data_IF_209458629503
#
_entry.id   IF_209458629503
#
_cell.length_a   1.000
_cell.length_b   1.000
_cell.length_c   1.000
_cell.angle_alpha   90.00
_cell.angle_beta   90.00
_cell.angle_gamma   90.00
#
_symmetry.space_group_name_H-M   'P 1'
#
loop_
_entity.id
_entity.type
_entity.pdbx_description
1 polymer ?
#
# COMPACT_ATOMS: atom_id res chain seq x y z
N UNK A 1 -4.76 4.25 -22.74
CA UNK A 1 -6.17 3.93 -23.60
C UNK A 1 -6.29 4.52 -24.63
N UNK A 2 -6.44 5.91 -24.11
CA UNK A 2 -7.25 7.22 -25.64
C UNK A 2 -5.57 6.88 -26.41
N UNK A 3 -4.63 7.04 -25.93
CA UNK A 3 -3.41 7.59 -27.06
C UNK A 3 -3.03 6.26 -27.84
N UNK A 4 -3.05 4.96 -27.10
CA UNK A 4 -3.14 3.94 -27.85
C UNK A 4 -3.88 3.14 -28.84
N UNK A 5 -5.37 3.84 -28.73
CA UNK A 5 -6.52 3.45 -29.62
C UNK A 5 -6.35 4.29 -30.99
N UNK A 6 -6.08 5.68 -30.30
CA UNK A 6 -5.70 7.13 -31.72
C UNK A 6 -4.81 6.43 -32.42
N UNK A 7 -3.91 6.03 -32.21
CA UNK A 7 -1.98 5.52 -32.98
C UNK A 7 -2.05 4.12 -33.66
N UNK A 8 -2.77 3.41 -32.62
CA UNK A 8 -3.03 2.09 -33.57
C UNK A 8 -4.17 2.16 -34.86
N UNK A 9 -5.30 3.27 -34.62
CA UNK A 9 -6.15 3.69 -35.84
C UNK A 9 -5.52 4.06 -37.41
N UNK A 10 -3.93 4.63 -36.71
CA UNK A 10 -3.34 5.03 -37.83
C UNK A 10 -1.86 4.22 -38.29
N UNK A 11 -1.88 3.03 -37.86
CA UNK A 11 -0.99 2.03 -38.24
C UNK A 11 0.27 2.06 -37.02
N UNK A 12 0.08 3.16 -35.93
CA UNK A 12 1.33 3.65 -35.57
C UNK A 12 1.80 2.78 -34.13
N UNK A 13 2.40 1.89 -33.83
CA UNK A 13 2.32 1.59 -32.36
C UNK A 13 2.45 2.21 -31.34
N UNK A 14 2.20 2.37 -30.17
CA UNK A 14 2.35 3.35 -29.10
C UNK A 14 2.50 1.92 -28.12
N UNK A 15 3.65 2.46 -26.93
CA UNK A 15 3.87 1.57 -25.76
C UNK A 15 3.78 2.88 -24.74
N UNK A 16 3.13 3.12 -23.76
CA UNK A 16 3.23 3.22 -22.60
C UNK A 16 4.23 2.66 -21.69
N UNK A 17 5.50 3.39 -21.07
CA UNK A 17 6.18 3.03 -19.99
C UNK A 17 6.07 3.45 -18.59
N UNK A 18 5.89 2.79 -17.73
CA UNK A 18 6.20 3.11 -16.08
C UNK A 18 7.69 3.18 -16.05
N UNK A 19 8.10 4.25 -15.35
CA UNK A 19 9.74 4.12 -15.25
C UNK A 19 9.72 4.70 -13.50
N UNK A 20 10.48 3.97 -13.00
CA UNK A 20 10.74 4.21 -11.34
C UNK A 20 11.82 3.64 -10.92
N UNK A 21 12.74 4.72 -9.86
CA UNK A 21 13.96 4.70 -9.47
C UNK A 21 14.63 6.30 -9.14
N UNK A 22 13.82 7.12 -9.27
CA UNK A 22 14.44 8.14 -9.29
C UNK A 22 15.45 8.60 -10.01
N UNK A 23 16.42 9.95 -9.85
CA UNK A 23 17.56 10.06 -10.38
C UNK A 23 18.33 8.98 -10.49
N UNK A 24 19.26 8.69 -9.58
CA UNK A 24 19.89 7.52 -9.55
C UNK A 24 19.68 6.22 -10.27
N UNK A 25 18.31 5.94 -10.05
CA UNK A 25 17.61 4.63 -11.04
C UNK A 25 17.84 5.02 -12.26
N UNK A 26 17.62 6.14 -12.92
CA UNK A 26 16.98 6.36 -14.51
C UNK A 26 18.32 6.31 -14.58
N UNK A 27 19.76 6.23 -14.13
CA UNK A 27 21.07 6.72 -14.59
C UNK A 27 21.73 5.68 -14.91
N UNK A 28 21.24 4.29 -13.24
CA UNK A 28 22.01 3.19 -13.59
C UNK A 28 21.23 1.58 -13.49
N UNK A 29 20.19 1.50 -13.51
CA UNK A 29 18.90 0.52 -13.83
C UNK A 29 17.74 1.39 -13.20
N UNK A 30 16.54 1.64 -14.05
CA UNK A 30 15.24 1.93 -13.20
C UNK A 30 14.23 0.52 -13.41
N UNK A 31 13.67 -0.11 -12.90
CA UNK A 31 12.09 -0.41 -12.89
C UNK A 31 11.64 0.01 -14.25
N UNK A 32 11.34 -0.63 -15.33
CA UNK A 32 10.54 -0.51 -16.06
C UNK A 32 9.45 -1.31 -16.95
N UNK A 33 8.33 -0.59 -16.70
CA UNK A 33 6.69 -1.38 -16.88
C UNK A 33 5.94 -0.99 -18.16
N UNK A 34 6.65 -1.78 -19.62
CA UNK A 34 5.97 -1.19 -20.76
C UNK A 34 4.81 -1.63 -20.91
N UNK A 35 3.49 -1.39 -21.42
CA UNK A 35 2.71 -1.46 -21.91
C UNK A 35 2.07 -1.14 -22.91
N UNK A 36 0.87 -1.71 -23.92
CA UNK A 36 0.67 -1.03 -25.58
C UNK A 36 0.26 -1.91 -26.33
N UNK A 37 1.25 -1.62 -27.44
CA UNK A 37 0.81 -2.82 -28.47
C UNK A 37 2.33 -3.94 -27.96
N UNK A 38 1.65 -5.47 -28.56
CA UNK A 38 2.56 -6.17 -28.47
C UNK A 38 3.59 -6.35 -29.48
N UNK A 39 3.21 -6.04 -30.36
CA UNK A 39 3.86 -6.09 -31.91
C UNK A 39 5.00 -5.31 -31.55
N UNK A 40 4.90 -4.31 -30.81
CA UNK A 40 6.60 -3.19 -30.54
C UNK A 40 7.08 -4.15 -29.44
N UNK A 41 7.02 -4.90 -28.88
CA UNK A 41 7.65 -5.17 -27.58
C UNK A 41 9.02 -5.90 -28.40
N UNK A 42 8.99 -6.67 -28.96
CA UNK A 42 10.18 -7.38 -30.20
C UNK A 42 11.35 -6.03 -30.59
N UNK A 43 10.91 -4.99 -31.09
CA UNK A 43 11.82 -4.12 -31.16
C UNK A 43 12.64 -2.94 -30.27
N UNK A 44 12.15 -3.63 -28.89
CA UNK A 44 12.56 -2.12 -28.37
C UNK A 44 12.56 -3.12 -26.80
N UNK A 45 12.31 -4.43 -26.78
CA UNK A 45 12.82 -5.52 -25.99
C UNK A 45 14.35 -5.51 -24.94
N UNK A 46 15.16 -5.42 -26.61
CA UNK A 46 16.69 -5.86 -25.85
C UNK A 46 17.01 -4.60 -25.38
N UNK A 47 16.58 -3.29 -25.77
CA UNK A 47 17.06 -2.05 -25.18
C UNK A 47 16.52 -1.78 -23.81
N UNK A 48 15.43 -2.23 -23.53
CA UNK A 48 14.83 -2.03 -22.36
C UNK A 48 15.23 -2.44 -21.24
N UNK A 49 15.51 -4.04 -21.79
CA UNK A 49 16.25 -4.93 -20.76
C UNK A 49 17.86 -4.67 -20.48
N UNK A 50 18.39 -3.99 -21.58
CA UNK A 50 19.47 -4.13 -21.23
C UNK A 50 19.79 -2.91 -20.08
N UNK A 51 18.69 -1.72 -20.26
CA UNK A 51 19.18 -0.49 -19.61
C UNK A 51 18.50 -0.54 -18.07
N UNK A 52 17.61 -1.69 -17.65
CA UNK A 52 17.03 -1.91 -16.52
C UNK A 52 18.11 -2.14 -15.36
N UNK A 53 17.22 -2.00 -14.32
CA UNK A 53 17.85 -2.76 -13.08
C UNK A 53 17.98 -4.16 -12.95
N UNK A 54 18.64 -5.10 -12.60
CA UNK A 54 19.00 -6.62 -12.47
C UNK A 54 18.95 -7.13 -11.43
N UNK A 55 17.99 -7.87 -11.04
CA UNK A 55 18.22 -8.90 -9.73
C UNK A 55 18.23 -10.16 -9.71
N UNK A 56 19.23 -11.01 -9.42
CA UNK A 56 19.82 -12.50 -10.00
C UNK A 56 19.87 -12.32 -11.55
N UNK A 57 20.87 -11.19 -12.13
CA UNK A 57 20.66 -11.29 -13.59
C UNK A 57 19.01 -11.08 -14.42
N UNK A 58 17.92 -11.22 -13.64
CA UNK A 58 16.68 -10.94 -14.43
C UNK A 58 16.51 -9.69 -14.58
N UNK A 59 16.37 -8.82 -15.63
CA UNK A 59 15.67 -7.49 -15.80
C UNK A 59 14.57 -7.18 -15.03
N UNK A 60 14.63 -6.05 -14.31
CA UNK A 60 13.28 -5.29 -13.91
C UNK A 60 12.24 -4.50 -15.06
N UNK A 61 12.67 -5.11 -15.67
CA UNK A 61 11.56 -4.96 -16.93
C UNK A 61 11.34 -5.87 -18.09
N UNK A 62 9.84 -6.33 -17.77
CA UNK A 62 9.17 -6.88 -19.27
C UNK A 62 7.60 -6.43 -19.16
N UNK A 63 7.37 -7.13 -20.61
CA UNK A 63 5.76 -6.69 -21.34
C UNK A 63 4.58 -7.05 -20.14
N UNK A 64 4.31 -5.86 -20.23
CA UNK A 64 2.73 -5.93 -18.96
C UNK A 64 1.45 -6.40 -19.45
N UNK A 65 1.51 -6.03 -20.43
CA UNK A 65 -0.06 -6.46 -21.35
C UNK A 65 -0.64 -5.03 -21.91
N UNK A 66 -1.63 -5.09 -23.12
CA UNK A 66 -2.51 -4.18 -23.66
C UNK A 66 -2.74 -2.78 -23.57
N UNK A 67 -2.58 -2.06 -24.28
CA UNK A 67 -2.85 -0.79 -23.96
C UNK A 67 -2.28 0.65 -22.64
N UNK A 68 -3.44 0.31 -21.76
CA UNK A 68 -2.83 1.44 -20.90
C UNK A 68 -2.13 0.45 -19.04
N UNK A 69 -2.04 -1.06 -20.00
CA UNK A 69 -1.26 -1.71 -18.53
C UNK A 69 -0.01 -1.50 -17.77
N UNK A 70 1.13 -0.63 -18.42
CA UNK A 70 2.16 -0.04 -18.10
C UNK A 70 2.12 0.84 -17.00
N UNK A 71 1.02 1.85 -17.32
CA UNK A 71 1.09 3.47 -16.37
C UNK A 71 0.01 2.77 -15.24
N UNK A 72 -0.75 2.14 -15.85
CA UNK A 72 -1.86 1.67 -14.40
C UNK A 72 -0.76 0.55 -13.60
N UNK A 73 0.05 -0.05 -13.55
CA UNK A 73 0.61 -0.65 -12.74
C UNK A 73 2.01 0.26 -12.47
N UNK A 74 2.35 1.30 -12.71
CA UNK A 74 3.55 2.31 -12.15
C UNK A 74 2.36 3.08 -10.98
N UNK A 75 1.14 3.21 -11.51
CA UNK A 75 0.32 3.77 -10.57
C UNK A 75 0.27 3.37 -9.53
N UNK A 76 -0.29 1.56 -9.31
CA UNK A 76 -0.47 1.06 -8.53
C UNK A 76 1.07 1.03 -7.49
N UNK A 77 1.95 0.86 -8.15
CA UNK A 77 3.16 0.71 -7.98
C UNK A 77 3.35 2.21 -6.73
N UNK A 78 3.19 3.28 -7.19
CA UNK A 78 3.37 4.59 -6.56
C UNK A 78 2.23 4.77 -5.13
N UNK A 79 1.15 3.80 -5.61
CA UNK A 79 -0.56 3.89 -4.35
C UNK A 79 0.83 3.05 -3.17
N UNK A 80 1.13 1.69 -3.50
CA UNK A 80 1.99 1.05 -2.34
C UNK A 80 3.37 1.77 -1.92
N UNK A 81 3.94 2.37 -2.73
CA UNK A 81 4.72 3.45 -2.25
C UNK A 81 4.43 4.66 -1.20
N UNK A 82 3.59 5.11 -1.48
CA UNK A 82 2.35 5.90 -0.35
C UNK A 82 2.23 5.23 1.06
N UNK A 83 1.47 4.13 0.75
CA UNK A 83 1.19 3.21 1.72
C UNK A 83 2.23 2.52 2.95
N UNK A 84 3.64 2.27 1.97
CA UNK A 84 4.71 2.05 2.84
C UNK A 84 5.73 3.05 3.47
N UNK A 85 5.27 4.27 3.03
CA UNK A 85 6.04 5.47 3.94
C UNK A 85 5.16 5.87 4.51
N UNK A 86 3.90 5.81 4.62
CA UNK A 86 3.16 6.23 6.00
C UNK A 86 2.80 5.26 7.04
N UNK A 87 3.13 3.79 6.93
CA UNK A 87 3.25 2.75 7.62
C UNK A 87 4.50 3.10 8.28
N UNK A 88 5.53 3.81 8.00
CA UNK A 88 6.88 3.62 8.22
C UNK A 88 6.57 5.05 9.16
N UNK A 89 6.03 6.30 8.55
CA UNK A 89 5.97 7.43 9.27
C UNK A 89 5.03 7.09 10.72
N UNK A 90 4.13 6.17 10.57
CA UNK A 90 3.01 5.79 11.65
C UNK A 90 4.23 4.71 13.28
N UNK A 91 4.70 3.89 12.46
CA UNK A 91 5.72 3.30 13.48
C UNK A 91 6.61 3.95 14.25
N UNK A 92 7.52 5.43 13.14
CA UNK A 92 8.26 6.37 13.45
C UNK A 92 7.73 6.90 14.37
N UNK A 93 6.13 7.82 14.76
CA UNK A 93 5.31 8.82 15.23
C UNK A 93 5.37 7.49 17.21
N UNK A 94 5.16 6.34 16.80
CA UNK A 94 5.08 5.48 17.77
C UNK A 94 6.55 5.22 18.76
N UNK A 95 6.95 5.00 18.09
CA UNK A 95 8.92 4.70 18.80
C UNK A 95 9.60 6.32 19.21
N UNK A 96 9.10 7.38 18.93
CA UNK A 96 9.30 8.78 19.11
C UNK A 96 8.48 9.37 20.39
N UNK A 97 7.21 8.85 20.38
CA UNK A 97 6.29 9.50 20.98
C UNK A 97 5.56 8.55 22.20
N UNK A 98 5.78 7.70 22.26
CA UNK A 98 5.58 6.32 23.25
C UNK A 98 6.69 5.81 24.02
N UNK A 99 7.86 5.13 23.04
CA UNK A 99 8.56 4.26 23.61
C UNK A 99 9.55 5.46 23.45
N UNK A 100 9.71 6.97 23.73
CA UNK A 100 10.80 7.98 24.04
C UNK A 100 12.21 7.42 23.10
N UNK A 101 11.98 7.35 22.39
CA UNK A 101 13.57 6.80 21.36
C UNK A 101 13.68 8.29 20.69
N UNK A 102 15.06 8.09 21.13
CA UNK A 102 16.19 9.31 20.55
C UNK A 102 16.28 9.07 19.03
N UNK A 103 16.45 9.88 18.06
CA UNK A 103 16.88 9.57 16.54
C UNK A 103 17.91 8.52 16.44
N UNK A 104 19.03 8.68 17.38
CA UNK A 104 19.74 8.28 16.79
C UNK A 104 19.72 6.68 17.56
N UNK A 105 19.00 6.19 17.98
CA UNK A 105 18.12 4.89 18.45
C UNK A 105 17.11 4.64 17.26
N UNK A 106 16.71 5.19 16.82
CA UNK A 106 15.17 5.30 15.86
C UNK A 106 16.39 4.65 14.56
N UNK A 107 17.61 5.45 14.30
CA UNK A 107 18.58 4.93 13.30
C UNK A 107 18.39 3.87 13.24
N UNK A 108 19.41 3.16 15.06
CA UNK A 108 19.75 2.16 15.00
C UNK A 108 18.68 1.03 14.50
N UNK A 109 17.55 1.20 15.39
CA UNK A 109 16.10 0.07 15.27
C UNK A 109 16.40 -0.11 13.96
N UNK A 110 16.14 0.83 13.00
CA UNK A 110 15.58 0.70 11.52
C UNK A 110 17.01 0.12 10.76
N UNK A 111 17.75 0.35 11.27
CA UNK A 111 19.37 -0.27 10.76
C UNK A 111 18.99 -2.06 11.02
N UNK A 112 18.26 -2.24 12.19
CA UNK A 112 18.15 -3.75 12.48
C UNK A 112 17.19 -4.18 12.16
N UNK A 113 16.10 -3.34 11.99
CA UNK A 113 14.84 -3.92 10.83
C UNK A 113 15.27 -4.04 9.91
N UNK A 114 16.68 -3.80 9.33
CA UNK A 114 16.36 -3.77 7.57
C UNK A 114 17.78 -5.10 7.45
N UNK A 115 17.53 -5.48 8.49
CA UNK A 115 18.26 -6.96 8.55
C UNK A 115 17.65 -8.19 8.72
N UNK A 116 16.47 -7.48 8.61
CA UNK A 116 14.97 -9.07 8.68
C UNK A 116 14.13 -8.26 7.56
N UNK A 117 12.97 -9.34 7.72
CA UNK A 117 12.14 -9.68 6.28
C UNK A 117 11.67 -8.16 5.90
N UNK A 118 11.71 -6.43 6.97
CA UNK A 118 11.90 -5.75 6.53
C UNK A 118 12.88 -4.66 5.94
N UNK A 119 13.53 -5.80 4.92
CA UNK A 119 14.49 -5.72 4.57
C UNK A 119 14.32 -5.06 3.03
N UNK A 120 14.29 -3.15 2.87
CA UNK A 120 14.02 -2.58 1.94
C UNK A 120 14.70 -1.51 1.65
N UNK A 121 14.52 -0.52 0.43
CA UNK A 121 15.10 0.63 0.28
C UNK A 121 14.43 1.69 1.55
N UNK A 122 13.42 1.73 1.54
CA UNK A 122 12.57 2.62 2.06
C UNK A 122 13.28 2.44 3.41
N UNK A 123 13.21 1.36 4.32
CA UNK A 123 13.55 1.09 5.38
C UNK A 123 15.46 1.61 5.69
N UNK A 124 16.07 0.93 4.33
CA UNK A 124 17.46 1.77 4.58
C UNK A 124 17.61 3.22 4.76
N UNK A 125 17.00 4.08 3.58
CA UNK A 125 16.92 5.61 3.52
C UNK A 125 16.21 6.15 4.97
N UNK A 126 15.74 5.56 5.62
CA UNK A 126 15.08 5.87 7.33
C UNK A 126 15.83 6.02 8.05
N UNK A 127 16.23 4.81 8.12
CA UNK A 127 17.87 5.05 9.83
C UNK A 127 18.60 5.67 8.97
N UNK A 128 19.27 6.17 7.86
CA UNK A 128 19.95 7.21 7.68
C UNK A 128 19.51 8.10 7.25
N UNK A 129 18.49 9.01 7.12
CA UNK A 129 17.52 9.91 7.70
C UNK A 129 17.56 10.47 9.01
N UNK A 130 17.40 9.38 9.90
CA UNK A 130 17.45 9.55 11.15
C UNK A 130 18.73 10.05 11.53
N UNK A 131 19.65 9.76 10.78
CA UNK A 131 20.90 9.97 11.38
C UNK A 131 22.18 10.86 11.18
N UNK A 132 20.65 11.48 10.31
CA UNK A 132 21.94 12.79 9.25
C UNK A 132 21.87 14.29 10.45
N UNK A 133 22.49 14.95 11.21
CA UNK A 133 22.36 16.18 11.08
C UNK A 133 23.00 17.31 10.22
N UNK A 134 22.71 18.52 10.32
CA UNK A 134 22.73 19.92 9.98
C UNK A 134 23.88 20.15 10.34
N UNK A 135 24.58 21.31 9.53
CA UNK A 135 25.47 21.67 10.08
C UNK A 135 25.91 22.86 11.54
N UNK A 136 24.58 23.12 12.20
CA UNK A 136 24.22 23.07 13.50
C UNK A 136 24.72 22.16 14.55
N UNK A 137 24.49 20.88 13.53
CA UNK A 137 24.53 19.66 15.16
C UNK A 137 23.57 19.10 15.22
N UNK A 138 22.36 19.89 14.65
CA UNK A 138 21.06 18.83 15.18
C UNK A 138 20.58 17.79 14.12
N UNK A 139 19.85 16.71 14.46
CA UNK A 139 19.07 15.93 13.35
C UNK A 139 18.18 16.67 12.64
N UNK A 140 18.44 16.88 11.62
CA UNK A 140 17.63 17.39 10.14
C UNK A 140 16.25 17.13 10.22
N UNK A 141 15.71 16.34 10.64
CA UNK A 141 13.79 15.42 10.46
C UNK A 141 13.56 16.17 11.60
N UNK A 142 13.54 16.86 12.66
CA UNK A 142 13.29 17.97 13.67
C UNK A 142 13.07 19.30 13.05
N UNK A 143 13.67 19.20 11.91
CA UNK A 143 13.51 20.63 11.65
C UNK A 143 12.85 20.47 10.58
N UNK A 144 12.50 19.59 9.57
CA UNK A 144 11.36 19.66 8.57
C UNK A 144 9.69 19.84 8.69
N UNK A 145 9.63 20.54 7.88
CA UNK A 145 8.13 21.14 7.80
C UNK A 145 6.97 19.97 7.90
N UNK A 146 6.27 19.21 8.89
CA UNK A 146 5.40 18.83 8.76
C UNK A 146 4.18 18.52 7.18
N UNK A 147 4.18 18.70 6.07
CA UNK A 147 3.32 18.79 5.38
C UNK A 147 3.47 18.35 4.24
N UNK A 148 3.36 17.21 4.10
CA UNK A 148 3.69 16.07 2.55
C UNK A 148 3.51 16.17 1.54
N UNK A 149 4.18 17.20 0.84
CA UNK A 149 3.56 16.86 -1.14
C UNK A 149 2.87 15.45 -1.27
N UNK A 150 2.27 15.45 -2.82
CA UNK A 150 1.85 14.87 -3.49
C UNK A 150 1.67 15.35 -4.82
N UNK A 151 2.34 14.60 -6.07
CA UNK A 151 2.37 14.84 -6.87
C UNK A 151 0.70 13.85 -7.84
N UNK A 152 -0.01 13.59 -7.18
CA UNK A 152 -1.41 13.34 -7.47
C UNK A 152 -1.79 11.45 -8.18
N UNK A 153 -0.25 10.86 -8.27
CA UNK A 153 -0.30 9.35 -8.55
C UNK A 153 -1.01 8.61 -7.98
N UNK A 154 -0.68 8.43 -6.03
CA UNK A 154 -1.07 7.96 -5.47
C UNK A 154 -2.85 8.15 -4.69
N UNK A 155 -3.15 9.51 -5.28
CA UNK A 155 -4.88 9.66 -5.30
C UNK A 155 -5.19 9.02 -6.49
N UNK A 156 -4.98 9.23 -7.53
CA UNK A 156 -5.41 7.60 -8.93
C UNK A 156 -5.72 6.16 -8.84
N UNK A 157 -4.60 5.74 -7.91
CA UNK A 157 -4.86 4.92 -7.64
C UNK A 157 -6.03 4.25 -6.55
N UNK A 158 -6.30 5.29 -5.72
CA UNK A 158 -7.55 5.28 -4.72
C UNK A 158 -9.11 5.63 -5.63
N UNK A 159 -8.45 6.45 -6.66
CA UNK A 159 -10.09 6.89 -7.23
C UNK A 159 -10.35 5.76 -7.89
N UNK A 160 -9.23 4.81 -9.11
CA UNK A 160 -9.32 3.59 -9.80
C UNK A 160 -10.11 2.29 -9.12
N UNK A 161 -9.60 2.44 -7.70
CA UNK A 161 -9.93 1.69 -6.46
C UNK A 161 -11.20 1.61 -6.19
N UNK A 162 -12.09 2.87 -5.88
CA UNK A 162 -12.87 3.33 -5.95
C UNK A 162 -14.32 3.15 -7.01
N UNK A 163 -13.43 3.24 -8.77
CA UNK A 163 -14.50 3.04 -9.12
C UNK A 163 -14.56 1.24 -9.79
N UNK A 164 -13.59 0.44 -9.38
CA UNK A 164 -13.68 -0.85 -9.44
C UNK A 164 -14.09 -1.53 -8.25
N UNK A 165 -15.12 -1.02 -7.34
CA UNK A 165 -15.26 -1.59 -6.01
C UNK A 165 -14.07 -2.18 -5.45
N UNK A 166 -12.62 -1.84 -5.31
CA UNK A 166 -11.76 -2.77 -4.42
C UNK A 166 -11.28 -1.91 -3.34
N UNK A 167 -12.06 -2.92 -2.37
CA UNK A 167 -11.16 -1.94 -0.84
C UNK A 167 -9.59 -1.45 -0.71
N UNK A 168 -9.21 -0.84 -1.42
CA UNK A 168 -7.57 -0.40 -1.21
C UNK A 168 -7.44 0.79 -0.35
N UNK A 169 -7.96 0.09 1.23
CA UNK A 169 -8.28 1.32 2.31
C UNK A 169 -7.11 1.83 2.52
N UNK A 170 -6.00 1.31 2.86
CA UNK A 170 -4.63 1.34 3.21
C UNK A 170 -4.36 2.53 2.50
N UNK A 171 -4.23 2.65 1.41
CA UNK A 171 -3.35 3.15 0.39
C UNK A 171 -4.20 4.72 0.37
N UNK A 172 -5.80 4.13 0.20
CA UNK A 172 -6.41 5.59 0.86
C UNK A 172 -5.97 6.60 1.84
N UNK A 173 -5.78 5.94 2.91
CA UNK A 173 -5.99 6.24 3.74
C UNK A 173 -4.42 7.30 4.02
N UNK A 174 -3.53 6.26 3.18
CA UNK A 174 -2.13 7.53 3.01
C UNK A 174 -1.87 8.81 2.36
N UNK A 175 -3.19 8.68 1.36
CA UNK A 175 -4.02 9.94 1.08
C UNK A 175 -4.06 11.03 1.27
N UNK A 176 -4.83 10.68 2.21
CA UNK A 176 -5.76 11.43 3.69
C UNK A 176 -4.90 12.02 4.79
N UNK A 177 -3.52 11.04 5.13
CA UNK A 177 -2.72 11.00 5.85
C UNK A 177 -1.59 12.56 5.50
N UNK A 178 -1.32 12.24 4.21
CA UNK A 178 -0.39 13.80 3.16
C UNK A 178 -1.47 15.18 3.22
N UNK A 179 -3.34 14.74 2.73
CA UNK A 179 -3.72 16.06 2.82
C UNK A 179 -4.25 16.54 4.83
N UNK A 180 -4.09 15.62 5.23
CA UNK A 180 -3.95 15.93 7.13
C UNK A 180 -3.17 16.92 7.13
N UNK A 181 -1.72 16.38 6.76
CA UNK A 181 -0.79 17.02 7.05
C UNK A 181 -0.28 18.35 6.77
N UNK A 182 -1.03 18.22 5.28
CA UNK A 182 -1.10 19.85 4.78
C UNK A 182 -2.13 20.91 5.60
N UNK A 183 -3.13 20.49 6.04
CA UNK A 183 -3.51 21.42 6.77
C UNK A 183 -2.85 22.41 8.59
N UNK A 184 -1.47 22.02 7.95
CA UNK A 184 -0.63 22.44 8.89
C UNK A 184 -1.23 23.64 9.78
N UNK A 185 -1.41 24.80 9.29
CA UNK A 185 -1.74 25.98 10.53
C UNK A 185 -3.26 25.59 11.03
N UNK A 186 -3.67 24.83 10.66
CA UNK A 186 -5.35 24.60 10.95
C UNK A 186 -4.93 23.60 12.33
N UNK A 187 -4.06 22.54 12.19
CA UNK A 187 -3.62 21.64 13.03
C UNK A 187 -3.10 22.39 14.16
N UNK A 188 -2.04 23.16 14.02
CA UNK A 188 -1.94 24.30 14.84
C UNK A 188 -2.81 24.92 16.20
N UNK A 189 -3.73 25.79 15.01
CA UNK A 189 -4.94 25.81 15.85
C UNK A 189 -5.55 25.10 16.69
N UNK A 190 -6.24 23.70 16.25
CA UNK A 190 -6.60 22.76 17.12
C UNK A 190 -6.13 22.10 18.08
N UNK A 191 -4.39 22.20 18.11
CA UNK A 191 -3.72 21.40 19.06
C UNK A 191 -3.93 22.82 20.48
N UNK A 192 -4.70 23.58 20.40
CA UNK A 192 -4.92 24.76 21.20
C UNK A 192 -6.06 24.81 22.35
N UNK A 193 -6.85 23.71 21.05
CA UNK A 193 -8.37 23.67 21.68
C UNK A 193 -8.88 22.48 21.84
N UNK A 194 -8.37 21.27 20.95
CA UNK A 194 -8.69 20.06 21.36
C UNK A 194 -8.28 19.29 22.03
N UNK A 195 -8.63 18.85 23.12
CA UNK A 195 -7.68 17.85 24.20
C UNK A 195 -7.91 16.17 24.13
N UNK A 196 -6.20 15.38 23.65
CA UNK A 196 -6.18 14.47 23.42
C UNK A 196 -6.22 13.78 24.82
N UNK A 197 -5.84 12.04 24.75
CA UNK A 197 -5.73 11.38 26.22
C UNK A 197 -4.82 12.64 26.93
N UNK A 198 -4.33 11.94 28.27
CA UNK A 198 -3.68 12.29 29.31
C UNK A 198 -2.31 12.25 28.98
N UNK A 199 -1.59 13.24 28.51
CA UNK A 199 0.10 12.05 28.66
C UNK A 199 0.57 11.98 29.75
N UNK A 200 0.79 10.74 29.39
CA UNK A 200 1.09 9.58 30.22
C UNK A 200 2.42 9.32 29.82
N UNK A 201 3.70 8.30 31.00
CA UNK A 201 4.61 7.95 29.88
C UNK A 201 4.27 6.37 29.72
N UNK A 202 4.98 5.81 28.85
CA UNK A 202 4.39 4.31 28.94
C UNK A 202 5.40 3.90 29.65
N UNK A 203 4.85 3.26 30.50
CA UNK A 203 5.18 2.07 31.90
C UNK A 203 5.46 0.74 31.23
N UNK A 204 5.18 0.21 30.07
CA UNK A 204 5.05 -1.35 29.60
C UNK A 204 6.85 -1.28 29.56
N UNK A 205 7.09 -2.82 29.01
CA UNK A 205 8.32 -2.91 28.44
C UNK A 205 8.60 -1.85 26.77
N UNK A 206 9.40 -1.30 26.93
CA UNK A 206 9.96 -0.88 25.36
C UNK A 206 10.39 -1.66 24.89
N UNK A 207 11.35 -2.95 24.76
CA UNK A 207 12.07 -3.56 23.91
C UNK A 207 10.65 -4.04 23.33
N UNK A 208 9.40 -4.66 24.05
CA UNK A 208 8.26 -5.78 23.72
C UNK A 208 7.64 -4.52 22.23
N UNK A 209 7.68 -3.75 22.77
CA UNK A 209 7.06 -2.19 22.23
C UNK A 209 8.04 -2.11 20.67
N UNK A 210 8.70 -1.93 20.93
CA UNK A 210 9.40 -2.26 19.55
C UNK A 210 9.09 -3.20 18.44
N UNK A 211 9.54 -4.61 19.19
CA UNK A 211 9.45 -5.63 18.54
C UNK A 211 7.74 -5.44 17.72
N UNK A 212 6.61 -5.56 18.95
CA UNK A 212 5.39 -5.05 18.51
C UNK A 212 5.31 -4.31 17.17
N UNK A 213 5.55 -3.09 17.57
CA UNK A 213 5.85 -2.04 16.33
C UNK A 213 6.08 -2.63 15.14
N UNK A 214 7.52 -3.40 15.10
CA UNK A 214 7.93 -4.05 13.84
C UNK A 214 7.26 -4.95 13.16
N UNK A 215 6.67 -6.02 13.73
CA UNK A 215 5.15 -6.86 13.31
C UNK A 215 4.39 -5.92 12.74
N UNK A 216 3.83 -5.05 13.84
CA UNK A 216 2.82 -3.92 12.97
C UNK A 216 3.09 -3.05 11.65
N UNK A 217 4.36 -2.45 11.52
CA UNK A 217 4.56 -2.65 9.99
C UNK A 217 4.39 -3.63 9.20
N UNK A 218 5.10 -4.39 9.47
CA UNK A 218 5.09 -6.02 8.83
C UNK A 218 3.89 -6.37 8.37
N UNK A 219 2.71 -6.89 8.92
CA UNK A 219 1.75 -7.02 8.78
C UNK A 219 0.59 -6.02 7.90
N UNK A 220 0.79 -4.69 8.26
CA UNK A 220 0.47 -4.02 7.47
C UNK A 220 0.45 -3.59 6.39
N UNK A 221 2.50 -3.69 5.88
CA UNK A 221 2.92 -3.95 4.39
C UNK A 221 1.96 -5.40 3.68
N UNK A 222 2.19 -6.05 4.53
CA UNK A 222 1.20 -7.12 3.68
C UNK A 222 0.18 -6.67 3.54
N UNK A 223 -0.52 -6.33 4.31
CA UNK A 223 -1.70 -5.98 3.84
C UNK A 223 -1.96 -4.91 2.46
N UNK A 224 -1.17 -3.66 2.94
CA UNK A 224 -1.19 -3.13 1.55
C UNK A 224 -0.36 -3.66 0.13
N UNK A 225 0.20 -4.39 -0.05
CA UNK A 225 0.48 -5.18 -1.11
C UNK A 225 -0.49 -6.12 -1.34
N UNK A 226 -1.50 -7.03 -0.62
CA UNK A 226 -2.73 -7.41 -0.77
C UNK A 226 -3.67 -7.13 -1.49
N UNK A 227 -4.02 -5.67 -1.27
CA UNK A 227 -4.98 -4.73 -1.80
C UNK A 227 -4.21 -4.56 -2.53
N UNK A 228 -3.18 -3.79 -2.97
CA UNK A 228 -2.10 -3.09 -4.68
C UNK A 228 -2.59 -4.42 -5.29
N UNK A 229 -2.61 -5.60 -5.02
CA UNK A 229 -2.03 -6.60 -6.17
C UNK A 229 -4.03 -7.02 -6.27
N UNK A 230 -4.84 -7.10 -5.40
CA UNK A 230 -6.42 -7.44 -5.53
C UNK A 230 -6.76 -6.15 -6.72
N UNK A 231 -6.37 -4.25 -6.62
CA UNK A 231 -6.64 -3.76 -7.92
C UNK A 231 -6.14 -3.92 -8.98
N UNK A 232 -5.00 -4.51 -9.21
CA UNK A 232 -4.56 -4.81 -10.32
C UNK A 232 -5.36 -5.66 -11.52
N UNK A 233 -5.65 -7.09 -10.18
CA UNK A 233 -6.30 -8.36 -10.84
C UNK A 233 -7.73 -7.66 -11.13
N UNK A 234 -8.26 -6.75 -10.41
CA UNK A 234 -9.75 -6.54 -10.88
C UNK A 234 -9.65 -5.04 -12.36
N UNK A 235 -8.66 -4.81 -12.32
CA UNK A 235 -7.93 -4.01 -13.48
C UNK A 235 -7.71 -4.67 -15.14
N UNK A 236 -6.99 -5.48 -14.32
CA UNK A 236 -6.94 -6.78 -15.66
C UNK A 236 -8.49 -7.67 -15.96
N UNK A 237 -9.41 -7.78 -15.03
CA UNK A 237 -10.35 -8.58 -15.31
C UNK A 237 -11.57 -7.33 -16.31
N UNK A 238 -11.19 -6.37 -15.79
CA UNK A 238 -11.90 -5.38 -16.17
C UNK A 238 -11.71 -4.72 -17.83
N UNK A 239 -10.18 -4.71 -18.04
CA UNK A 239 -9.80 -4.26 -19.00
C UNK A 239 -8.95 -5.22 -20.41
N UNK A 240 -9.30 -6.78 -19.44
CA UNK A 240 -9.15 -7.85 -20.66
C UNK A 240 -7.75 -7.89 -20.70
N UNK A 241 -6.76 -7.29 -19.69
CA UNK A 241 -5.07 -7.33 -19.88
C UNK A 241 -4.36 -8.41 -19.89
N UNK A 242 -5.36 -9.60 -19.21
CA UNK A 242 -4.27 -10.97 -18.75
C UNK A 242 -2.72 -10.56 -18.25
N UNK A 243 -2.90 -9.76 -16.90
CA UNK A 243 -1.44 -9.33 -16.22
C UNK A 243 -0.62 -10.46 -15.72
N UNK A 244 0.46 -10.67 -15.88
CA UNK A 244 1.25 -11.36 -14.86
C UNK A 244 1.72 -10.78 -13.69
N UNK A 245 1.06 -10.91 -12.43
CA UNK A 245 1.28 -10.78 -11.13
C UNK A 245 2.89 -11.20 -10.74
N UNK A 246 3.33 -12.11 -11.45
CA UNK A 246 4.50 -12.98 -10.92
C UNK A 246 5.57 -11.39 -11.11
N UNK A 247 5.29 -11.53 -13.13
CA UNK A 247 6.22 -10.57 -13.99
C UNK A 247 6.14 -9.32 -13.51
N UNK A 248 5.61 -9.10 -12.54
CA UNK A 248 4.72 -7.32 -12.39
C UNK A 248 6.00 -7.14 -10.78
N UNK A 249 5.82 -8.36 -10.19
CA UNK A 249 6.21 -8.73 -8.39
C UNK A 249 7.89 -8.35 -9.19
N UNK A 250 8.30 -9.18 -10.21
CA UNK A 250 9.81 -9.24 -10.45
C UNK A 250 9.90 -7.89 -10.78
N UNK A 251 9.49 -7.21 -11.79
CA UNK A 251 9.98 -5.68 -11.87
C UNK A 251 10.18 -4.83 -10.65
N UNK A 252 9.25 -5.13 -9.76
CA UNK A 252 9.54 -4.17 -8.64
C UNK A 252 10.69 -4.73 -7.72
N UNK A 253 11.42 -5.93 -7.79
CA UNK A 253 12.24 -6.45 -7.02
C UNK A 253 13.43 -5.62 -6.97
N UNK A 254 13.49 -4.63 -7.85
CA UNK A 254 15.10 -3.82 -7.98
C UNK A 254 14.87 -2.60 -9.35
N UNK A 255 15.53 -1.80 -8.99
CA UNK A 255 15.79 -0.22 -9.25
C UNK A 255 14.29 0.29 -8.87
N UNK A 256 13.03 0.26 -8.75
CA UNK A 256 11.86 1.29 -8.57
C UNK A 256 12.41 1.43 -6.66
N UNK A 257 11.45 2.50 -6.01
CA UNK A 257 11.24 2.68 -4.35
C UNK A 257 10.80 2.25 -3.94
N UNK A 258 9.92 1.27 -4.17
CA UNK A 258 9.61 -0.02 -3.04
C UNK A 258 10.33 -1.31 -3.18
N UNK A 259 11.77 -1.45 -4.00
CA UNK A 259 12.23 -2.51 -3.77
C UNK A 259 12.46 -2.92 -2.31
N UNK A 260 12.08 -4.25 -2.21
CA UNK A 260 12.71 -5.30 -1.09
C UNK A 260 12.64 -6.59 -1.41
N UNK A 261 13.30 -7.11 -0.63
CA UNK A 261 13.37 -8.56 -0.50
C UNK A 261 11.94 -9.55 0.03
N UNK A 262 11.14 -8.64 0.38
CA UNK A 262 9.36 -8.81 0.49
C UNK A 262 9.30 -9.04 -1.23
N UNK A 263 9.77 -8.36 -2.01
CA UNK A 263 9.01 -8.78 -3.58
C UNK A 263 9.33 -9.77 -4.16
N UNK A 264 10.21 -10.62 -3.39
CA UNK A 264 10.48 -11.75 -3.81
C UNK A 264 9.90 -12.90 -3.31
N UNK A 265 9.14 -12.99 -2.43
CA UNK A 265 8.27 -13.57 -1.65
C UNK A 265 7.15 -13.69 -2.44
N UNK A 266 6.80 -12.17 -3.16
CA UNK A 266 5.75 -12.27 -4.02
C UNK A 266 5.64 -12.93 -5.15
N UNK A 267 6.73 -13.16 -5.74
CA UNK A 267 7.33 -13.41 -7.12
C UNK A 267 6.94 -15.48 -6.69
N UNK A 268 7.73 -15.51 -5.55
CA UNK A 268 7.87 -16.75 -5.82
C UNK A 268 5.80 -17.93 -5.35
N UNK A 269 5.08 -16.49 -4.40
CA UNK A 269 3.85 -16.63 -4.68
C UNK A 269 3.13 -17.17 -6.00
N UNK A 270 3.74 -16.29 -6.58
CA UNK A 270 2.81 -16.18 -8.11
C UNK A 270 3.27 -17.02 -9.01
N UNK A 271 4.37 -17.58 -8.91
CA UNK A 271 5.44 -18.65 -9.65
C UNK A 271 4.45 -20.11 -9.46
N UNK A 272 4.31 -20.37 -7.99
CA UNK A 272 3.77 -21.40 -7.43
C UNK A 272 2.27 -21.77 -7.71
N UNK A 273 1.64 -20.32 -8.15
CA UNK A 273 0.46 -20.28 -8.08
C UNK A 273 -0.34 -19.00 -8.93
N UNK A 274 -0.13 -19.38 -9.91
CA UNK A 274 -0.30 -17.91 -11.26
C UNK A 274 -1.75 -17.33 -11.14
N UNK A 275 -2.68 -18.37 -10.93
CA UNK A 275 -3.83 -17.73 -10.45
C UNK A 275 -4.48 -17.22 -8.76
N UNK A 276 -2.95 -17.06 -8.07
CA UNK A 276 -3.39 -16.61 -7.14
C UNK A 276 -4.65 -15.61 -6.87
N UNK A 277 -5.38 -15.90 -6.25
CA UNK A 277 -7.05 -14.63 -6.09
C UNK A 277 -6.59 -13.76 -4.84
N UNK A 278 -5.63 -14.13 -3.84
CA UNK A 278 -5.11 -12.92 -2.68
C UNK A 278 -3.99 -13.34 -2.39
N UNK A 279 -2.90 -12.35 -2.32
CA UNK A 279 -1.77 -12.59 -1.43
C UNK A 279 -1.81 -13.82 0.13
N UNK A 280 -3.16 -13.60 1.17
CA UNK A 280 -2.92 -13.96 2.16
C UNK A 280 -3.74 -15.62 2.37
N UNK A 281 -3.70 -16.11 0.65
CA UNK A 281 -4.28 -17.53 0.62
C UNK A 281 -2.66 -17.69 -0.09
N UNK A 282 -1.47 -17.67 0.05
CA UNK A 282 -0.36 -17.98 0.05
C UNK A 282 0.66 -18.60 1.50
N UNK A 283 0.89 -19.22 1.68
CA UNK A 283 1.35 -20.43 2.60
C UNK A 283 2.37 -19.49 3.58
N UNK A 284 3.08 -18.94 2.84
CA UNK A 284 4.39 -17.55 3.28
C UNK A 284 3.65 -16.79 3.98
N UNK A 285 2.53 -15.65 3.52
CA UNK A 285 1.80 -14.92 3.59
C UNK A 285 0.74 -15.03 4.74
N UNK A 286 0.04 -15.99 4.64
CA UNK A 286 -0.75 -16.45 5.84
C UNK A 286 0.12 -16.88 7.22
N UNK A 287 1.20 -17.31 7.37
CA UNK A 287 2.04 -17.71 8.10
C UNK A 287 2.76 -16.52 8.87
N UNK A 288 3.45 -15.76 7.91
CA UNK A 288 3.73 -14.23 8.49
C UNK A 288 2.70 -13.25 9.05
N UNK A 289 1.48 -13.49 8.51
CA UNK A 289 0.02 -12.06 9.34
C UNK A 289 0.22 -13.06 10.11
N UNK A 290 -0.40 -14.26 10.78
CA UNK A 290 -0.79 -15.28 11.74
C UNK A 290 0.25 -14.63 13.02
N UNK A 291 1.57 -14.62 12.79
CA UNK A 291 2.84 -14.23 13.73
C UNK A 291 2.39 -13.31 14.24
N UNK A 292 2.43 -12.12 13.03
CA UNK A 292 2.81 -10.78 13.15
C UNK A 292 1.54 -10.46 13.78
N UNK A 293 0.20 -10.87 14.09
CA UNK A 293 -1.38 -10.15 14.09
C UNK A 293 -1.01 -9.59 15.98
N UNK A 294 -0.36 -10.36 16.69
CA UNK A 294 -0.21 -10.32 18.33
C UNK A 294 0.16 -8.81 18.14
N UNK A 295 1.63 -8.65 17.72
CA UNK A 295 2.29 -7.38 18.33
C UNK A 295 1.53 -6.30 17.51
N UNK A 296 1.01 -6.20 16.37
CA UNK A 296 0.32 -5.60 15.31
C UNK A 296 -0.88 -5.06 16.24
N UNK A 297 -2.20 -5.91 16.39
CA UNK A 297 -2.88 -5.32 17.76
C UNK A 297 -2.66 -5.07 18.72
N UNK A 298 -1.62 -5.30 19.77
CA UNK A 298 -0.95 -4.23 20.94
C UNK A 298 -0.47 -3.06 20.68
N UNK A 299 0.51 -2.90 19.30
CA UNK A 299 0.29 -1.44 18.88
C UNK A 299 -0.66 -1.29 18.55
N UNK A 300 -1.68 -1.01 17.85
CA UNK A 300 -3.11 -0.30 17.84
C UNK A 300 -3.51 0.19 18.35
N UNK A 301 -3.60 -0.78 19.75
CA UNK A 301 -4.68 -0.79 21.23
C UNK A 301 -3.53 0.41 22.10
N UNK A 302 -2.47 0.23 21.90
CA UNK A 302 -1.19 1.20 22.27
C UNK A 302 -1.53 2.30 21.72
N UNK A 303 -1.14 2.71 20.27
CA UNK A 303 -1.24 4.13 19.97
C UNK A 303 -2.58 4.60 20.13
N UNK A 304 -3.59 3.92 19.85
CA UNK A 304 -5.13 4.81 20.32
C UNK A 304 -4.91 5.26 21.73
N UNK A 305 -4.38 4.75 22.46
CA UNK A 305 -4.49 4.27 24.18
C UNK A 305 -3.70 6.06 24.41
N UNK A 306 -2.80 6.07 23.65
CA UNK A 306 -1.55 7.34 23.48
C UNK A 306 -2.91 8.28 22.77
N UNK A 307 -3.32 8.07 22.21
CA UNK A 307 -3.63 9.77 20.83
C UNK A 307 -2.89 9.38 19.93
N UNK A 308 -1.84 8.67 19.29
CA UNK A 308 -1.02 8.43 18.40
C UNK A 308 -1.67 7.78 16.83
N UNK A 309 -2.03 9.36 15.39
CA UNK A 309 -2.88 8.78 14.71
C UNK A 309 -2.08 7.70 14.02
N UNK A 310 -2.94 6.68 13.94
CA UNK A 310 -2.26 5.42 12.83
C UNK A 310 -3.22 4.73 11.93
N UNK A 311 -3.70 5.75 10.73
CA UNK A 311 -4.78 5.70 9.69
C UNK A 311 -4.25 4.45 9.16
N UNK A 312 -3.27 4.04 8.51
CA UNK A 312 -3.04 3.05 7.76
C UNK A 312 -2.61 1.85 8.80
N UNK A 313 -2.02 1.69 9.82
CA UNK A 313 -2.01 0.59 10.38
C UNK A 313 -3.66 -0.07 11.01
N UNK A 314 -4.18 0.82 11.31
CA UNK A 314 -5.44 0.66 12.00
C UNK A 314 -6.44 0.01 10.81
N UNK A 315 -6.54 0.63 9.68
CA UNK A 315 -7.61 0.61 8.37
C UNK A 315 -6.73 -0.82 7.91
N UNK A 316 -5.36 -1.37 8.01
CA UNK A 316 -4.78 -2.64 7.66
C UNK A 316 -5.61 -3.82 8.58
N UNK A 317 -5.51 -3.34 9.62
CA UNK A 317 -6.24 -4.28 10.25
C UNK A 317 -7.40 -4.40 10.83
N UNK A 318 -8.45 -3.71 10.03
CA UNK A 318 -9.51 -3.65 10.04
C UNK A 318 -10.33 -4.52 8.57
N UNK A 319 -9.02 -3.69 7.57
CA UNK A 319 -9.41 -4.92 6.06
C UNK A 319 -8.89 -6.31 6.26
N UNK A 320 -7.95 -6.78 7.74
CA UNK A 320 -7.63 -8.28 7.68
C UNK A 320 -8.89 -9.12 8.24
N UNK A 321 -9.19 -8.38 9.56
CA UNK A 321 -10.47 -8.19 10.21
C UNK A 321 -11.58 -9.03 9.48
N UNK A 322 -12.02 -7.97 8.40
CA UNK A 322 -13.42 -7.86 7.50
C UNK A 322 -13.22 -9.00 6.68
N UNK A 323 -12.19 -9.28 6.01
CA UNK A 323 -11.81 -9.85 4.74
C UNK A 323 -11.66 -11.32 5.57
N UNK A 324 -11.42 -11.92 6.75
CA UNK A 324 -11.28 -13.39 7.33
C UNK A 324 -12.36 -13.39 7.86
N UNK A 325 -13.56 -12.23 7.91
CA UNK A 325 -14.94 -13.27 8.41
C UNK A 325 -15.63 -13.60 7.66
N UNK A 326 -15.90 -14.86 8.05
CA UNK A 326 -17.47 -15.11 7.23
C UNK A 326 -19.04 -14.11 7.28
N UNK A 327 -18.94 -13.32 8.44
CA UNK A 327 -20.40 -12.80 8.57
C UNK A 327 -19.48 -11.46 9.08
N UNK A 328 -20.21 -10.75 8.23
CA UNK A 328 -19.44 -8.91 8.59
C UNK A 328 -21.29 -8.16 8.34
N UNK A 329 -21.60 -7.15 9.72
CA UNK A 329 -22.39 -6.23 9.52
C UNK A 329 -23.26 -5.26 8.62
N UNK A 330 -22.93 -6.15 7.54
CA UNK A 330 -23.10 -5.50 6.22
C UNK A 330 -24.82 -5.75 5.88
N UNK A 331 -25.31 -7.14 6.82
CA UNK A 331 -26.58 -7.51 6.42
C UNK A 331 -27.33 -6.29 6.86
N UNK A 332 -27.07 -5.77 7.84
CA UNK A 332 -27.75 -4.72 8.62
C UNK A 332 -27.74 -3.36 7.44
N UNK A 333 -26.85 -2.84 7.39
CA UNK A 333 -26.79 -2.19 5.61
C UNK A 333 -28.02 -2.48 5.10
N UNK A 334 -27.88 -3.56 4.58
CA UNK A 334 -29.03 -4.13 3.74
C UNK A 334 -30.21 -3.87 3.67
N UNK A 335 -30.75 -4.29 5.37
CA UNK A 335 -31.58 -4.06 5.94
C UNK A 335 -32.44 -2.95 5.86
N UNK A 336 -31.56 -1.84 6.75
CA UNK A 336 -31.35 -0.53 6.30
C UNK A 336 -32.44 -0.11 5.00
N UNK A 337 -31.49 -0.04 3.47
CA UNK A 337 -31.68 0.14 2.64
C UNK A 337 -32.93 -0.54 1.95
N UNK A 338 -33.05 -1.43 2.30
CA UNK A 338 -34.25 -1.96 1.64
C UNK A 338 -35.44 -1.22 3.05
N UNK A 339 -35.38 -0.72 4.20
CA UNK A 339 -36.36 -0.23 4.43
C UNK A 339 -36.63 1.15 4.40
N UNK A 340 -35.59 1.88 4.39
CA UNK A 340 -36.67 3.47 3.92
C UNK A 340 -36.35 3.95 2.11
N UNK A 341 -36.04 2.89 1.62
CA UNK A 341 -35.77 2.87 0.01
C UNK A 341 -36.55 1.61 -0.78
N UNK A 342 -36.48 0.45 -0.54
CA UNK A 342 -37.02 -0.33 -1.26
C UNK A 342 -35.89 -1.09 -2.16
N UNK A 343 -34.75 -0.87 -1.52
CA UNK A 343 -33.38 -1.80 -2.24
C UNK A 343 -33.10 -2.76 -2.52
N UNK A 344 -34.37 -3.54 -1.78
CA UNK A 344 -34.18 -5.18 -1.86
C UNK A 344 -32.59 -5.72 -1.17
N UNK A 345 -33.13 -7.04 -0.65
CA UNK A 345 -31.84 -7.33 -0.35
C UNK A 345 -31.66 -9.20 -0.70
N UNK A 346 -30.77 -9.79 -0.63
CA UNK A 346 -30.70 -11.49 -0.71
C UNK A 346 -30.65 -12.01 0.44
N UNK A 347 -31.46 -13.27 0.43
CA UNK A 347 -31.31 -14.21 1.56
C UNK A 347 -30.60 -15.42 1.45
N UNK A 348 -29.57 -15.88 2.54
CA UNK A 348 -28.24 -16.73 2.63
C UNK A 348 -28.94 -17.92 2.07
N UNK A 349 -30.15 -18.50 2.36
CA UNK A 349 -30.26 -19.45 1.48
C UNK A 349 -30.30 -20.04 0.30
N UNK A 350 -30.64 -18.46 -0.48
CA UNK A 350 -30.87 -18.24 -1.77
C UNK A 350 -30.34 -16.88 -2.39
N UNK A 351 -28.81 -17.01 -2.65
CA UNK A 351 -28.45 -16.04 -3.65
C UNK A 351 -28.42 -15.95 -4.77
N UNK A 352 -28.72 -14.81 -5.34
CA UNK A 352 -29.19 -14.38 -6.59
C UNK A 352 -30.85 -13.83 -6.35
N UNK A 353 -31.35 -14.30 -5.72
CA UNK A 353 -33.14 -13.82 -5.65
C UNK A 353 -32.68 -12.97 -4.03
N UNK A 354 -33.24 -11.29 -5.10
CA UNK A 354 -33.76 -10.05 -4.02
C UNK A 354 -35.51 -10.07 -3.91
N UNK A 355 -35.28 -10.10 -2.36
CA UNK A 355 -36.29 -10.20 -1.80
C UNK A 355 -36.71 -8.47 -1.24
N UNK A 356 -38.04 -8.23 -1.70
CA UNK A 356 -38.52 -6.59 -0.50
C UNK A 356 -39.33 -7.06 0.63
N UNK A 357 -38.67 -6.10 1.92
CA UNK A 357 -39.59 -6.59 3.13
C UNK A 357 -40.41 -5.32 2.91
N UNK A 358 -42.14 -5.53 3.19
CA UNK A 358 -42.97 -4.55 3.73
C UNK A 358 -42.74 -4.17 5.49
N UNK A 359 -41.51 -3.60 5.82
CA UNK A 359 -40.89 -3.42 7.24
C UNK A 359 -41.57 -2.22 8.08
N UNK A 360 -42.88 -1.53 7.41
CA UNK A 360 -43.44 -0.87 7.88
C UNK A 360 -44.56 -0.96 8.42
N UNK A 361 -45.19 -2.08 7.99
CA UNK A 361 -46.26 -2.73 8.09
C UNK A 361 -47.63 -1.55 7.41
N UNK A 362 -47.39 -0.88 6.85
CA UNK A 362 -48.16 0.08 5.86
C UNK A 362 -48.42 -0.51 5.04
N UNK A 363 -49.39 -1.04 4.10
CA UNK A 363 -49.61 -1.51 2.64
C UNK A 363 -49.34 0.25 1.90
N UNK A 364 -48.64 0.03 0.73
CA UNK A 364 -48.42 1.39 0.48
C UNK A 364 -49.53 1.74 -0.94
#
# INVERSE_FOLDING_TARGET
MRRYSELMGLGLYFIGCGISGGEIGARYGPSMMPGGSSDAWDHIKPLFQCISAKVDNVPCCDFVGGGGSGHYVKMVHNGIEYGDMQVIAEVYAILKDVAGLSNDELSKTFEEWNKSELDSYLIEITANIFKFRDPDGKHLIDKIRDAAGQKGTGKWSGIDALNDGVPLTLIVESVFARCLSSLKNERVKASAILVGPPTKKFTGDVKELIECTRQALYAAKIISYTQGFMTMRAASDNYKWDLNMGAIASMWRGGCIIRSTFLGNIKNAFDNKPKLQNLLFDDFFKTAIVNAQEGWRKTVVIATQFGIPIPCLSSALSFYDGYRSKWVPANLTQAQRDYFGSHTYELLSNPGNFVHTNWTGYDQ
#
